data_IF_288512384857
#
_entry.id   IF_288512384857
#
_cell.length_a   1.000
_cell.length_b   1.000
_cell.length_c   1.000
_cell.angle_alpha   90.00
_cell.angle_beta   90.00
_cell.angle_gamma   90.00
#
_symmetry.space_group_name_H-M   'P 1'
#
loop_
_entity.id
_entity.type
_entity.pdbx_description
1 polymer ?
#
# COMPACT_ATOMS: atom_id res chain seq x y z
N UNK A 1 2.95 -7.73 12.02
CA UNK A 1 2.25 -7.60 10.26
C UNK A 1 1.38 -6.69 10.60
N UNK A 2 1.68 -5.28 10.18
CA UNK A 2 0.65 -4.63 10.06
C UNK A 2 -0.49 -4.75 8.87
N UNK A 3 -1.53 -4.21 9.33
CA UNK A 3 -2.35 -4.61 8.03
C UNK A 3 -2.54 -3.60 7.02
N UNK A 4 -2.33 -3.26 6.23
CA UNK A 4 -1.99 -1.82 5.26
C UNK A 4 -3.02 -2.36 4.83
N UNK A 5 -4.52 -1.38 4.95
CA UNK A 5 -5.38 -1.40 4.56
C UNK A 5 -5.92 -0.25 3.67
N UNK A 6 -6.26 -0.04 2.76
CA UNK A 6 -6.29 1.09 1.47
C UNK A 6 -7.19 1.97 2.69
N UNK A 7 -6.65 3.27 2.83
CA UNK A 7 -6.96 3.93 3.47
C UNK A 7 -8.71 4.71 3.06
N UNK A 8 -9.53 4.84 4.05
CA UNK A 8 -11.07 5.21 3.96
C UNK A 8 -11.13 6.86 2.96
N UNK A 9 -11.57 6.38 2.12
CA UNK A 9 -11.39 7.32 0.97
C UNK A 9 -12.78 8.90 1.50
N UNK A 10 -13.71 8.29 2.39
CA UNK A 10 -14.26 9.17 3.34
C UNK A 10 -13.04 10.39 4.50
N UNK A 11 -12.63 9.14 5.27
CA UNK A 11 -11.51 9.81 6.10
C UNK A 11 -10.58 10.27 5.47
N UNK A 12 -9.94 9.65 4.15
CA UNK A 12 -9.06 10.81 3.27
C UNK A 12 -9.94 12.21 3.30
N UNK A 13 -10.64 12.33 2.35
CA UNK A 13 -11.32 13.31 2.41
C UNK A 13 -11.27 14.04 3.32
N UNK A 14 -12.06 13.64 4.55
CA UNK A 14 -11.89 14.65 6.05
C UNK A 14 -10.95 15.10 6.60
N UNK A 15 -9.80 14.10 6.32
CA UNK A 15 -8.38 15.00 6.28
C UNK A 15 -7.99 16.02 5.69
N UNK A 16 -8.17 16.14 4.10
CA UNK A 16 -7.91 16.80 3.34
C UNK A 16 -8.49 18.24 3.90
N UNK A 17 -10.19 18.06 3.88
CA UNK A 17 -10.98 19.15 4.25
C UNK A 17 -10.07 19.77 5.23
N UNK A 18 -9.83 18.85 6.71
CA UNK A 18 -9.09 19.61 7.98
C UNK A 18 -8.61 20.41 7.44
N UNK A 19 -7.12 20.08 6.48
CA UNK A 19 -6.23 20.97 6.48
C UNK A 19 -6.42 21.83 5.92
N UNK A 20 -7.24 22.04 4.87
CA UNK A 20 -7.87 22.84 4.01
C UNK A 20 -7.97 24.43 5.09
N UNK A 21 -8.95 23.82 6.09
CA UNK A 21 -9.85 24.78 7.31
C UNK A 21 -8.75 24.40 7.76
N UNK A 22 -7.24 24.58 7.86
CA UNK A 22 -6.14 24.88 9.15
C UNK A 22 -5.68 25.99 8.45
N UNK A 23 -4.87 25.18 6.67
CA UNK A 23 -4.14 26.34 6.24
C UNK A 23 -4.95 27.55 5.58
N UNK A 24 -5.80 27.81 5.75
CA UNK A 24 -6.88 29.13 5.52
C UNK A 24 -7.10 29.55 6.95
N UNK A 25 -7.25 28.89 7.71
CA UNK A 25 -7.48 29.49 8.99
C UNK A 25 -6.23 30.60 9.41
N UNK A 26 -5.29 30.08 9.13
CA UNK A 26 -3.84 30.62 9.80
C UNK A 26 -3.62 31.90 8.61
N UNK A 27 -4.24 31.97 7.20
CA UNK A 27 -4.13 33.03 6.54
C UNK A 27 -5.19 34.17 6.66
N UNK A 28 -5.91 34.24 7.98
CA UNK A 28 -6.97 34.95 8.30
C UNK A 28 -6.17 36.00 9.20
N UNK A 29 -5.56 37.27 9.42
CA UNK A 29 -5.48 37.55 10.17
C UNK A 29 -6.07 37.84 11.57
N UNK A 30 -7.39 38.26 11.21
CA UNK A 30 -8.26 38.90 12.93
C UNK A 30 -9.12 38.14 13.29
N UNK A 31 -8.77 37.54 14.66
CA UNK A 31 -9.66 36.87 14.78
C UNK A 31 -11.47 36.43 14.91
N UNK A 32 -11.78 37.18 14.44
CA UNK A 32 -13.27 37.59 14.17
C UNK A 32 -13.98 36.91 12.59
N UNK A 33 -12.72 37.20 11.97
CA UNK A 33 -12.75 36.88 10.34
C UNK A 33 -12.27 35.05 10.53
N UNK A 34 -11.98 34.49 11.26
CA UNK A 34 -11.17 33.12 11.70
C UNK A 34 -12.45 32.36 12.14
N UNK A 35 -13.06 32.99 13.24
CA UNK A 35 -14.41 32.37 13.53
C UNK A 35 -15.36 32.03 12.73
N UNK A 36 -15.64 33.18 11.69
CA UNK A 36 -16.51 33.26 11.08
C UNK A 36 -16.03 32.18 9.97
N UNK A 37 -15.32 32.09 9.49
CA UNK A 37 -14.70 30.94 8.80
C UNK A 37 -14.90 29.67 8.75
N UNK A 38 -14.41 29.62 10.19
CA UNK A 38 -14.91 27.76 10.90
C UNK A 38 -16.01 27.73 10.92
N UNK A 39 -17.10 28.46 10.94
CA UNK A 39 -18.23 28.21 11.34
C UNK A 39 -18.92 27.73 9.33
N UNK A 40 -18.76 29.11 8.58
CA UNK A 40 -19.17 28.90 7.64
C UNK A 40 -18.58 27.75 6.60
N UNK A 41 -17.55 26.99 7.05
CA UNK A 41 -16.32 26.20 6.49
C UNK A 41 -17.00 24.78 5.84
N UNK A 42 -17.39 24.29 6.61
CA UNK A 42 -18.44 22.76 6.49
C UNK A 42 -19.80 22.93 5.26
N UNK A 43 -20.14 24.05 5.14
CA UNK A 43 -21.28 24.56 4.14
C UNK A 43 -20.56 24.40 3.03
N UNK A 44 -19.73 25.34 2.76
CA UNK A 44 -18.73 25.66 1.52
C UNK A 44 -17.99 24.51 0.80
N UNK A 45 -17.44 23.46 1.76
CA UNK A 45 -16.46 22.69 1.88
C UNK A 45 -17.13 21.42 1.67
N UNK A 46 -18.12 20.92 0.88
CA UNK A 46 -18.49 19.58 0.92
C UNK A 46 -17.90 18.35 0.31
N UNK A 47 -17.77 17.61 1.34
CA UNK A 47 -16.86 16.23 0.19
C UNK A 47 -17.90 15.23 -0.40
N UNK A 48 -17.61 15.46 -1.85
CA UNK A 48 -18.48 14.28 -2.65
C UNK A 48 -17.50 12.82 -2.93
N UNK A 49 -18.22 12.04 -2.95
CA UNK A 49 -17.16 10.61 -3.42
C UNK A 49 -18.05 9.74 -4.50
N UNK A 50 -17.24 10.06 -5.80
CA UNK A 50 -17.83 9.38 -6.81
C UNK A 50 -17.56 8.24 -7.19
N UNK A 51 -18.38 7.07 -7.71
CA UNK A 51 -17.86 5.35 -7.75
C UNK A 51 -17.87 5.61 -9.71
N UNK A 52 -16.81 5.58 -9.88
CA UNK A 52 -16.29 5.86 -11.58
C UNK A 52 -16.55 4.53 -12.15
N UNK A 53 -16.32 3.31 -11.73
CA UNK A 53 -16.57 1.78 -12.13
C UNK A 53 -17.76 1.39 -11.97
N UNK A 54 -18.80 1.18 -12.96
CA UNK A 54 -20.11 0.87 -12.81
C UNK A 54 -19.66 -0.85 -11.90
N UNK A 55 -19.09 -1.70 -11.90
CA UNK A 55 -18.50 -2.36 -11.15
C UNK A 55 -18.84 -2.75 -9.53
N UNK A 56 -17.71 -1.15 -8.92
CA UNK A 56 -18.06 -1.01 -7.66
C UNK A 56 -19.37 -1.23 -6.75
N UNK A 57 -19.72 -2.46 -6.00
CA UNK A 57 -21.41 -2.25 -5.44
C UNK A 57 -21.27 -1.53 -4.16
N UNK A 58 -21.39 -0.66 -3.88
CA UNK A 58 -21.70 0.04 -2.22
C UNK A 58 -23.50 -0.50 -1.98
N UNK A 59 -23.04 -0.72 -0.64
CA UNK A 59 -24.12 -1.64 -0.06
C UNK A 59 -24.96 -0.53 0.62
N UNK A 60 -25.66 0.02 0.28
CA UNK A 60 -27.07 0.95 0.61
C UNK A 60 -27.76 0.69 1.58
N UNK A 61 -27.97 -0.79 1.61
CA UNK A 61 -28.40 -1.03 2.96
C UNK A 61 -28.50 -0.84 3.98
N UNK A 62 -27.13 -1.12 4.38
CA UNK A 62 -25.96 -1.06 5.62
C UNK A 62 -24.94 -0.05 6.10
N UNK A 63 -24.99 0.54 4.82
CA UNK A 63 -24.46 2.30 5.24
C UNK A 63 -24.74 3.20 6.12
N UNK A 64 -24.23 3.75 7.06
CA UNK A 64 -24.76 4.58 7.87
C UNK A 64 -24.79 6.18 6.93
N UNK A 65 -25.87 6.65 7.36
CA UNK A 65 -26.78 7.93 6.61
C UNK A 65 -25.51 8.99 5.60
N UNK A 66 -24.73 9.43 6.76
CA UNK A 66 -23.53 10.18 6.08
C UNK A 66 -23.03 9.79 4.72
N UNK A 67 -22.44 8.28 4.46
CA UNK A 67 -22.32 7.48 3.51
C UNK A 67 -23.32 7.34 2.65
N UNK A 68 -24.54 7.40 2.44
CA UNK A 68 -25.52 7.74 2.20
C UNK A 68 -25.60 8.83 1.09
N UNK A 69 -25.35 9.93 1.54
CA UNK A 69 -25.45 11.53 1.19
C UNK A 69 -24.22 11.68 0.49
N UNK A 70 -23.08 10.98 1.10
CA UNK A 70 -21.81 11.80 0.26
C UNK A 70 -20.80 10.85 -0.94
N UNK A 71 -21.39 9.30 -1.20
CA UNK A 71 -21.03 8.44 -2.08
C UNK A 71 -22.14 8.20 -3.13
N UNK A 72 -22.07 9.14 -4.39
CA UNK A 72 -22.58 9.01 -5.59
C UNK A 72 -22.38 8.08 -6.62
N UNK A 73 -22.92 7.80 -7.86
CA UNK A 73 -22.24 7.45 -9.00
C UNK A 73 -22.11 8.29 -9.87
N UNK A 74 -21.26 8.31 -11.14
CA UNK A 74 -20.80 9.12 -11.66
C UNK A 74 -21.71 9.78 -12.74
N UNK A 75 -22.69 9.18 -12.91
CA UNK A 75 -23.98 9.57 -13.66
C UNK A 75 -24.72 10.53 -12.85
N UNK A 76 -24.93 10.44 -11.66
CA UNK A 76 -25.59 11.66 -10.66
C UNK A 76 -24.84 12.38 -10.58
N UNK A 77 -23.29 12.47 -10.89
CA UNK A 77 -22.65 13.40 -10.70
C UNK A 77 -23.41 15.49 -10.87
N UNK A 78 -23.70 15.45 -12.15
CA UNK A 78 -24.72 17.09 -12.46
C UNK A 78 -25.15 17.25 -11.36
N UNK A 79 -26.39 16.17 -11.60
CA UNK A 79 -27.77 16.50 -11.03
C UNK A 79 -27.01 16.77 -9.47
N UNK A 80 -26.38 16.21 -8.67
CA UNK A 80 -25.75 16.36 -7.64
C UNK A 80 -25.11 18.02 -7.13
N UNK A 81 -24.54 18.25 -8.09
CA UNK A 81 -23.62 19.42 -8.43
C UNK A 81 -24.98 20.94 -8.23
N UNK A 82 -25.82 21.08 -9.59
CA UNK A 82 -26.38 21.09 -9.16
C UNK A 82 -27.59 21.90 -8.72
N UNK A 83 -28.17 20.55 -7.50
CA UNK A 83 -28.58 20.56 -6.53
C UNK A 83 -27.97 21.51 -5.32
N UNK A 84 -26.26 21.13 -4.73
CA UNK A 84 -26.17 21.70 -4.68
C UNK A 84 -25.37 23.07 -4.25
N UNK A 85 -25.51 23.22 -5.56
CA UNK A 85 -25.54 25.03 -5.54
C UNK A 85 -26.40 25.76 -5.63
N UNK A 86 -28.24 24.79 -5.58
CA UNK A 86 -29.61 25.24 -5.45
C UNK A 86 -29.88 25.81 -3.80
N UNK A 87 -29.13 24.68 -3.40
CA UNK A 87 -29.59 24.46 -2.09
C UNK A 87 -28.48 25.42 -0.71
N UNK A 88 -27.51 25.99 -1.60
CA UNK A 88 -26.47 27.17 -0.75
C UNK A 88 -26.96 28.42 -1.28
N UNK A 89 -27.08 29.06 -0.01
CA UNK A 89 -27.04 30.19 0.82
C UNK A 89 -25.81 31.46 0.80
N UNK A 90 -25.02 30.72 0.17
CA UNK A 90 -23.36 31.54 -0.10
C UNK A 90 -23.55 32.65 -1.29
N UNK A 91 -22.62 33.35 -1.18
CA UNK A 91 -22.25 33.89 -2.25
C UNK A 91 -21.36 33.78 -3.43
N UNK A 92 -21.80 33.59 -4.69
CA UNK A 92 -21.01 32.85 -5.68
C UNK A 92 -20.37 33.88 -5.98
N UNK A 93 -18.77 33.53 -5.54
CA UNK A 93 -17.11 33.54 -5.94
C UNK A 93 -17.42 34.10 -7.37
N UNK A 94 -16.79 35.10 -7.37
CA UNK A 94 -15.87 35.52 -8.74
C UNK A 94 -15.15 35.06 -9.42
N UNK A 95 -14.99 35.99 -10.75
CA UNK A 95 -13.47 34.83 -11.33
C UNK A 95 -12.33 35.28 -10.55
N UNK A 96 -12.09 36.29 -10.30
CA UNK A 96 -10.95 37.34 -9.51
C UNK A 96 -10.62 36.71 -8.18
N UNK A 97 -11.83 36.04 -7.19
CA UNK A 97 -11.70 35.84 -6.05
C UNK A 97 -11.56 33.87 -6.18
N UNK A 98 -11.78 33.24 -7.50
CA UNK A 98 -11.37 31.99 -7.13
C UNK A 98 -9.67 31.81 -7.85
N UNK A 99 -9.33 33.21 -8.35
CA UNK A 99 -7.88 32.82 -9.11
C UNK A 99 -7.13 32.99 -7.91
N UNK A 100 -7.41 34.36 -7.36
CA UNK A 100 -6.75 34.44 -6.17
C UNK A 100 -7.31 33.31 -4.73
N UNK A 101 -8.31 32.51 -4.83
CA UNK A 101 -8.03 31.21 -3.99
C UNK A 101 -6.94 30.27 -4.54
N UNK A 102 -7.39 29.92 -5.96
CA UNK A 102 -6.09 28.82 -6.95
C UNK A 102 -4.47 29.43 -6.50
N UNK A 103 -4.63 30.21 -6.47
CA UNK A 103 -3.06 31.35 -6.16
C UNK A 103 -2.73 31.13 -4.84
N UNK A 104 -3.36 30.99 -3.83
CA UNK A 104 -3.26 31.01 -2.30
C UNK A 104 -3.16 29.54 -2.14
N UNK A 105 -3.59 28.63 -2.59
CA UNK A 105 -3.51 26.78 -2.30
C UNK A 105 -1.98 26.62 -3.52
N UNK A 106 -1.71 26.93 -4.73
CA UNK A 106 -0.93 26.82 -5.25
C UNK A 106 0.86 27.16 -4.54
N UNK A 107 0.91 29.03 -3.89
CA UNK A 107 1.51 29.13 -2.95
C UNK A 107 1.99 28.54 -1.48
N UNK A 108 1.02 27.73 -1.19
CA UNK A 108 1.22 27.21 -0.11
C UNK A 108 1.26 25.80 -0.19
N UNK A 109 1.85 25.14 -1.67
CA UNK A 109 1.88 24.17 -1.78
C UNK A 109 3.64 24.07 -1.69
N UNK A 110 4.18 23.27 -0.44
CA UNK A 110 5.70 22.75 -0.82
C UNK A 110 5.78 21.64 -1.53
N UNK A 111 6.31 22.09 -2.77
CA UNK A 111 7.07 20.66 -3.36
C UNK A 111 7.82 20.10 -2.55
N UNK A 112 7.10 18.59 -2.62
CA UNK A 112 8.01 17.57 -1.84
C UNK A 112 9.04 17.12 -2.77
N UNK A 113 10.10 17.76 -2.63
CA UNK A 113 11.47 17.32 -3.33
C UNK A 113 11.88 15.83 -2.39
N UNK A 114 11.48 14.85 -2.82
CA UNK A 114 11.90 13.64 -2.49
C UNK A 114 12.69 13.28 -2.83
N UNK A 115 14.16 13.42 -2.65
CA UNK A 115 15.30 13.30 -3.52
C UNK A 115 15.27 11.84 -3.34
N UNK A 116 14.34 11.19 -3.71
CA UNK A 116 14.50 9.33 -3.88
C UNK A 116 15.53 9.04 -4.11
N UNK A 117 16.61 9.65 -4.50
CA UNK A 117 18.08 9.37 -5.21
C UNK A 117 19.17 9.50 -3.56
N UNK A 118 18.91 10.18 -2.94
CA UNK A 118 19.50 10.09 -1.46
C UNK A 118 19.18 8.50 -0.90
N UNK A 119 17.53 8.29 -0.82
CA UNK A 119 17.10 6.91 -0.25
C UNK A 119 17.65 5.52 -0.63
N UNK A 120 18.08 5.68 -2.07
CA UNK A 120 18.37 4.99 -2.98
C UNK A 120 20.12 4.82 -2.65
N UNK A 121 20.42 6.00 -2.40
CA UNK A 121 22.56 6.26 -2.20
C UNK A 121 22.17 6.01 -0.65
N UNK A 122 21.78 5.85 0.26
CA UNK A 122 21.47 5.53 1.87
C UNK A 122 21.03 3.91 1.66
N UNK A 123 20.45 3.61 1.25
CA UNK A 123 19.87 1.99 1.37
C UNK A 123 21.56 1.22 0.14
N UNK A 124 22.30 2.18 -0.92
CA UNK A 124 23.33 1.20 -1.50
C UNK A 124 24.63 1.23 -0.14
N UNK A 125 24.38 2.42 0.18
CA UNK A 125 26.00 2.51 1.73
C UNK A 125 24.96 1.31 2.96
N UNK A 126 23.92 0.97 3.11
CA UNK A 126 23.61 -0.45 4.15
C UNK A 126 24.28 -1.17 3.34
N UNK A 127 24.01 -1.46 2.36
CA UNK A 127 24.46 -2.80 1.71
C UNK A 127 25.74 -3.40 1.58
N UNK A 128 26.38 -2.31 0.67
CA UNK A 128 27.93 -2.12 1.10
C UNK A 128 28.21 -2.95 2.58
N UNK A 129 27.96 -1.78 3.21
CA UNK A 129 28.46 -2.13 4.79
C UNK A 129 28.35 -3.41 5.38
N UNK A 130 27.21 -4.02 5.03
CA UNK A 130 27.00 -5.18 5.46
C UNK A 130 27.69 -6.60 4.87
N UNK A 131 27.89 -6.09 3.80
CA UNK A 131 28.53 -6.74 2.60
C UNK A 131 30.04 -6.84 3.11
N UNK A 132 30.85 -5.96 3.25
CA UNK A 132 32.30 -5.54 4.19
C UNK A 132 32.65 -6.09 5.45
N UNK A 133 31.33 -5.96 6.43
CA UNK A 133 31.15 -7.05 7.79
C UNK A 133 31.43 -8.40 7.25
N UNK A 134 30.66 -9.01 6.44
CA UNK A 134 30.60 -10.44 6.28
C UNK A 134 31.77 -10.83 5.33
N UNK A 135 33.13 -10.02 5.15
CA UNK A 135 34.18 -10.54 4.85
C UNK A 135 35.20 -9.96 5.71
N UNK A 136 35.00 -9.21 6.86
CA UNK A 136 36.25 -9.24 7.99
C UNK A 136 36.08 -10.66 8.89
N UNK A 137 35.09 -11.55 9.13
CA UNK A 137 35.14 -12.00 9.83
C UNK A 137 35.78 -13.69 9.38
N UNK A 138 35.71 -13.57 8.35
CA UNK A 138 36.69 -15.16 7.47
C UNK A 138 38.16 -14.54 6.76
N UNK A 139 38.51 -13.67 7.86
CA UNK A 139 40.39 -13.37 7.31
C UNK A 139 41.52 -14.16 8.52
N UNK A 140 41.16 -15.38 8.61
CA UNK A 140 41.75 -16.08 9.71
C UNK A 140 42.29 -17.61 10.04
N UNK A 141 42.07 -18.52 8.68
CA UNK A 141 42.80 -19.71 8.67
C UNK A 141 43.96 -19.24 7.63
N UNK A 142 44.89 -19.70 7.63
CA UNK A 142 46.42 -19.63 6.67
C UNK A 142 46.50 -21.05 6.54
N UNK A 143 46.53 -20.95 5.11
CA UNK A 143 47.09 -22.22 4.50
C UNK A 143 47.59 -21.58 3.12
N UNK A 144 49.30 -21.97 3.06
CA UNK A 144 49.89 -21.16 1.89
C UNK A 144 49.82 -21.90 0.66
N UNK A 145 49.27 -20.97 -0.29
CA UNK A 145 49.32 -21.12 -1.68
C UNK A 145 49.65 -22.57 -2.13
N UNK A 146 49.29 -22.48 -3.76
CA UNK A 146 49.35 -23.04 -5.10
C UNK A 146 48.91 -22.50 -6.60
N UNK A 147 49.12 -21.45 -7.37
CA UNK A 147 48.29 -20.80 -8.62
C UNK A 147 47.32 -21.96 -9.32
N UNK A 148 46.62 -21.42 -9.74
CA UNK A 148 45.37 -21.89 -11.04
C UNK A 148 46.46 -21.79 -12.27
N UNK A 149 45.52 -22.51 -13.05
CA UNK A 149 43.95 -22.27 -13.91
C UNK A 149 43.60 -23.62 -14.00
N UNK A 150 42.30 -23.54 -14.32
CA UNK A 150 41.30 -24.20 -15.11
C UNK A 150 41.17 -25.49 -15.30
N UNK A 151 40.07 -26.08 -14.50
CA UNK A 151 39.37 -27.51 -15.38
C UNK A 151 37.84 -27.45 -14.31
N UNK A 152 36.90 -27.43 -15.13
CA UNK A 152 36.25 -27.90 -16.12
C UNK A 152 35.40 -29.04 -15.84
N UNK A 153 34.08 -29.13 -16.41
CA UNK A 153 32.91 -30.41 -16.66
C UNK A 153 32.35 -31.31 -15.14
N UNK A 154 31.47 -31.34 -15.24
CA UNK A 154 30.37 -32.05 -14.45
C UNK A 154 30.40 -34.04 -14.60
N UNK A 155 29.79 -34.29 -13.54
CA UNK A 155 29.49 -35.58 -13.71
C UNK A 155 29.83 -36.48 -11.91
N UNK A 156 29.61 -36.81 -10.99
CA UNK A 156 28.83 -38.00 -10.63
C UNK A 156 30.08 -39.17 -10.74
N UNK A 157 29.84 -39.62 -9.69
CA UNK A 157 28.85 -40.56 -8.66
C UNK A 157 29.40 -41.39 -7.37
N UNK A 158 28.54 -41.66 -6.27
CA UNK A 158 28.63 -42.69 -5.29
C UNK A 158 29.81 -42.54 -4.52
N UNK A 159 29.87 -43.16 -3.18
CA UNK A 159 28.33 -43.16 -2.51
C UNK A 159 29.39 -43.16 -0.56
N UNK A 160 28.61 -43.58 0.56
CA UNK A 160 27.70 -44.36 0.48
C UNK A 160 26.55 -43.85 1.81
N UNK A 161 25.77 -44.24 2.86
CA UNK A 161 25.64 -44.56 4.27
C UNK A 161 25.23 -43.40 4.92
N UNK A 162 23.94 -43.14 5.66
CA UNK A 162 22.56 -44.18 5.91
C UNK A 162 21.99 -43.35 6.87
N UNK A 163 20.43 -43.39 6.05
CA UNK A 163 18.85 -43.60 6.40
C UNK A 163 18.86 -42.20 7.25
N UNK A 164 17.26 -41.73 7.54
CA UNK A 164 16.41 -42.67 7.08
C UNK A 164 15.45 -41.80 6.33
N UNK A 165 14.89 -42.09 4.94
CA UNK A 165 13.92 -42.00 4.15
C UNK A 165 12.14 -40.97 4.60
N UNK A 166 11.64 -40.58 3.67
CA UNK A 166 10.88 -40.99 2.58
C UNK A 166 11.24 -39.51 1.52
N UNK A 167 10.98 -39.65 -0.29
CA UNK A 167 10.26 -38.50 -0.73
C UNK A 167 10.14 -37.41 -0.86
N UNK A 168 10.47 -36.32 -1.54
CA UNK A 168 10.80 -36.16 -2.72
C UNK A 168 11.09 -35.04 -3.68
N UNK A 169 11.64 -34.77 -4.53
CA UNK A 169 10.89 -33.63 -5.80
C UNK A 169 10.46 -31.96 -4.75
N UNK A 170 11.56 -31.37 -4.69
CA UNK A 170 11.90 -30.08 -4.11
C UNK A 170 11.84 -28.91 -5.14
N UNK A 171 10.99 -29.07 -6.13
CA UNK A 171 11.08 -28.33 -7.02
C UNK A 171 10.52 -26.68 -6.07
N UNK A 172 11.21 -25.55 -6.76
CA UNK A 172 11.49 -24.36 -6.29
C UNK A 172 9.88 -23.94 -6.33
N UNK A 173 8.77 -24.04 -5.72
CA UNK A 173 7.40 -24.03 -5.65
C UNK A 173 7.20 -22.84 -5.02
N UNK A 174 7.48 -21.33 -4.92
CA UNK A 174 7.12 -20.12 -4.27
C UNK A 174 5.40 -19.81 -3.65
N UNK A 175 4.92 -19.57 -2.99
CA UNK A 175 3.92 -19.14 -2.41
C UNK A 175 3.55 -17.91 -3.01
N UNK A 176 2.22 -17.38 -4.17
CA UNK A 176 2.38 -16.08 -4.18
C UNK A 176 1.25 -15.40 -3.69
N UNK A 177 1.16 -15.92 -2.25
CA UNK A 177 0.36 -14.77 -1.28
C UNK A 177 1.60 -14.52 -0.87
N UNK A 178 2.65 -14.64 -0.05
CA UNK A 178 3.75 -14.36 0.78
C UNK A 178 5.13 -14.78 0.84
N UNK A 179 5.40 -15.14 -0.45
CA UNK A 179 6.73 -15.41 -0.61
C UNK A 179 7.35 -16.89 -0.07
N UNK A 180 6.75 -18.00 0.57
CA UNK A 180 7.22 -18.69 1.58
C UNK A 180 7.66 -19.74 0.68
N UNK A 181 8.21 -20.76 0.70
CA UNK A 181 7.94 -22.10 -0.05
C UNK A 181 6.61 -22.77 0.20
N UNK A 182 6.17 -23.45 -0.74
CA UNK A 182 5.35 -24.35 -1.00
C UNK A 182 5.63 -25.89 -0.51
N UNK A 183 4.77 -27.03 0.37
CA UNK A 183 5.33 -28.19 0.98
C UNK A 183 4.26 -29.19 0.80
N UNK A 184 4.16 -30.03 -0.32
CA UNK A 184 3.31 -30.83 -0.22
C UNK A 184 2.96 -31.65 0.85
N UNK A 185 1.25 -31.78 1.24
CA UNK A 185 0.89 -31.97 1.95
C UNK A 185 -0.55 -33.15 1.73
N UNK A 186 -0.95 -33.93 2.48
CA UNK A 186 -2.17 -35.03 2.05
C UNK A 186 -3.12 -34.43 3.23
N UNK A 187 -4.63 -35.04 2.78
CA UNK A 187 -5.52 -34.20 3.34
C UNK A 187 -6.51 -35.24 4.28
N UNK A 188 -6.33 -34.99 5.97
CA UNK A 188 -6.94 -35.98 6.46
C UNK A 188 -8.11 -35.72 7.24
N UNK A 189 -9.25 -35.17 6.74
CA UNK A 189 -10.68 -35.13 6.63
C UNK A 189 -11.53 -34.66 5.89
N UNK A 190 -12.59 -34.77 5.17
CA UNK A 190 -13.67 -34.46 4.25
C UNK A 190 -13.62 -34.96 3.12
N UNK A 191 -14.09 -34.39 2.06
CA UNK A 191 -14.45 -34.88 0.66
C UNK A 191 -13.02 -34.92 -0.25
N UNK A 192 -12.13 -34.91 0.43
CA UNK A 192 -10.58 -34.82 -0.49
C UNK A 192 -9.54 -35.53 0.64
N UNK A 193 -9.91 -36.09 1.79
CA UNK A 193 -9.23 -37.00 2.20
C UNK A 193 -8.91 -38.09 1.50
N UNK A 194 -7.01 -38.20 1.85
CA UNK A 194 -6.59 -39.05 1.08
C UNK A 194 -5.46 -38.44 -0.09
N UNK A 195 -6.00 -37.05 -0.79
CA UNK A 195 -5.51 -36.66 -1.69
C UNK A 195 -4.20 -36.02 -1.17
N UNK A 196 -3.25 -35.11 -2.08
CA UNK A 196 -2.14 -34.44 -1.39
C UNK A 196 -2.41 -33.11 -2.58
N UNK A 197 -1.86 -32.04 -1.89
CA UNK A 197 -2.00 -30.64 -2.14
C UNK A 197 -0.78 -29.53 -1.77
N UNK A 198 -0.30 -28.73 -2.42
CA UNK A 198 0.78 -27.37 -1.93
C UNK A 198 0.12 -26.71 -1.05
N UNK A 199 0.73 -27.10 0.37
CA UNK A 199 0.07 -25.87 1.28
C UNK A 199 1.29 -25.06 1.43
N UNK A 200 1.14 -23.80 1.48
CA UNK A 200 2.14 -22.71 2.54
C UNK A 200 2.48 -23.30 3.80
N UNK A 201 4.29 -23.41 3.27
CA UNK A 201 4.76 -23.22 4.86
C UNK A 201 4.93 -22.82 6.26
N UNK A 202 4.41 -21.65 5.74
CA UNK A 202 3.83 -20.35 6.58
C UNK A 202 2.17 -20.32 7.47
N UNK A 203 1.21 -21.28 7.37
CA UNK A 203 0.75 -21.80 7.71
C UNK A 203 0.34 -21.46 9.53
N UNK A 204 -0.26 -21.33 9.98
CA UNK A 204 -1.64 -20.72 9.98
C UNK A 204 -1.59 -19.07 9.51
N UNK A 205 -0.51 -18.52 9.49
CA UNK A 205 -0.50 -16.71 9.03
C UNK A 205 -0.54 -16.82 7.22
N UNK A 206 -0.43 -18.46 6.73
CA UNK A 206 -0.83 -17.96 4.81
C UNK A 206 -1.68 -19.35 4.77
N UNK A 207 -2.72 -18.88 4.19
CA UNK A 207 -3.50 -20.36 4.08
C UNK A 207 -3.84 -20.24 2.91
N UNK A 208 -2.81 -20.48 1.77
CA UNK A 208 -2.67 -20.55 0.55
C UNK A 208 -2.41 -22.14 0.44
N UNK A 209 -3.24 -22.59 -0.36
CA UNK A 209 -3.14 -23.92 -1.13
C UNK A 209 -3.25 -24.07 -2.50
N UNK A 210 -2.93 -25.24 -3.09
CA UNK A 210 -2.83 -25.22 -4.41
C UNK A 210 -3.39 -26.71 -4.51
N UNK A 211 -3.93 -27.65 -5.40
CA UNK A 211 -4.30 -29.01 -5.34
C UNK A 211 -2.37 -29.83 -6.02
N UNK A 212 -2.34 -31.03 -5.71
CA UNK A 212 -0.98 -31.72 -6.07
C UNK A 212 -0.79 -31.12 -7.79
#
# INVERSE_FOLDING_TARGET
>A
KVKEGIYSPVTQNQRHLNVLKACRKEAKGNFITKMAFEHYFDDNHKSLIVLANPKTYFNYRFAPKELKNTVIRADQLVATIKKLNSESKDPSYTEKEMRELADFYLNANKPDCSDYSKKYEEMLIEVENTQNIEQQDNSNIDVKAIESPNTTISYNTDEKSTNTSTNSESSNKTCPKCGSKLILRKASKGNNAGKSFWGCSAFPKCRYTKIA
#
